data_IF_712208633554
#
_entry.id   IF_712208633554
#
_cell.length_a   1.000
_cell.length_b   1.000
_cell.length_c   1.000
_cell.angle_alpha   90.00
_cell.angle_beta   90.00
_cell.angle_gamma   90.00
#
_symmetry.space_group_name_H-M   'P 1'
#
loop_
_entity.id
_entity.type
_entity.pdbx_description
1 polymer ?
#
# COMPACT_ATOMS: atom_id res chain seq x y z
N UNK A 1 3.39 -7.10 15.16
CA UNK A 1 3.63 -5.95 14.33
C UNK A 1 2.15 -5.39 13.86
N UNK A 2 1.30 -4.20 14.27
CA UNK A 2 -0.18 -3.91 13.80
C UNK A 2 -0.27 -3.73 12.60
N UNK A 3 -1.37 -3.95 12.24
CA UNK A 3 -2.01 -4.35 10.74
C UNK A 3 -1.58 -3.53 9.84
N UNK A 4 -1.17 -2.22 10.84
CA UNK A 4 -1.21 -1.01 9.93
C UNK A 4 0.11 -0.66 9.22
N UNK A 5 1.16 -1.20 10.36
CA UNK A 5 2.87 -1.30 10.07
C UNK A 5 2.85 -2.52 9.11
N UNK A 6 2.38 -3.35 8.99
CA UNK A 6 2.67 -4.76 7.85
C UNK A 6 1.90 -4.22 6.52
N UNK A 7 0.67 -3.50 6.38
CA UNK A 7 0.23 -3.12 5.08
C UNK A 7 1.17 -1.80 4.69
N UNK A 8 1.80 -0.81 5.35
CA UNK A 8 2.91 -0.14 5.20
C UNK A 8 3.62 -0.66 4.30
N UNK A 9 4.19 -1.59 5.16
CA UNK A 9 5.73 -2.52 4.46
C UNK A 9 5.33 -3.01 3.11
N UNK A 10 4.29 -3.53 2.92
CA UNK A 10 3.39 -4.36 1.76
C UNK A 10 3.70 -3.17 0.51
N UNK A 11 2.86 -2.14 0.72
CA UNK A 11 2.86 -1.43 -0.06
C UNK A 11 4.11 -0.21 -0.49
N UNK A 12 5.23 -0.15 0.47
CA UNK A 12 6.13 0.66 0.13
C UNK A 12 7.14 -0.49 -0.85
N UNK A 13 6.97 -2.08 -0.47
CA UNK A 13 7.71 -2.86 -1.25
C UNK A 13 7.25 -3.20 -2.75
N UNK A 14 5.86 -2.95 -3.03
CA UNK A 14 5.79 -2.77 -4.15
C UNK A 14 5.76 -1.96 -5.13
N UNK A 15 5.75 -0.71 -4.32
CA UNK A 15 5.78 0.71 -4.98
C UNK A 15 7.20 0.66 -5.67
N UNK A 16 8.44 0.29 -4.87
CA UNK A 16 9.81 -0.09 -5.05
C UNK A 16 10.31 -0.81 -5.91
N UNK A 17 9.76 -2.18 -6.20
CA UNK A 17 9.82 -3.28 -7.16
C UNK A 17 9.09 -2.55 -8.42
N UNK A 18 7.94 -1.70 -8.59
CA UNK A 18 7.61 -1.28 -9.83
C UNK A 18 8.46 0.50 -10.04
N UNK A 19 9.58 0.23 -9.34
CA UNK A 19 10.73 1.49 -9.23
C UNK A 19 9.81 3.09 -9.29
N UNK A 20 8.38 3.39 -8.81
CA UNK A 20 7.65 4.31 -8.22
C UNK A 20 8.13 5.32 -7.10
N UNK A 21 8.08 6.73 -7.11
CA UNK A 21 8.21 7.38 -5.58
C UNK A 21 6.94 7.51 -5.30
N UNK A 22 6.76 8.01 -4.03
CA UNK A 22 5.72 8.21 -3.04
C UNK A 22 4.62 9.42 -4.27
N UNK A 23 5.55 10.41 -4.85
CA UNK A 23 5.01 11.39 -5.73
C UNK A 23 4.05 10.65 -6.94
N UNK A 24 5.15 9.88 -7.42
CA UNK A 24 4.43 8.91 -8.55
C UNK A 24 3.00 8.05 -8.34
N UNK A 25 3.53 7.40 -7.07
CA UNK A 25 1.88 6.83 -6.84
C UNK A 25 0.95 7.46 -6.33
N UNK A 26 0.77 8.48 -5.57
CA UNK A 26 0.21 9.45 -5.34
C UNK A 26 -0.48 10.10 -6.76
N UNK A 27 0.22 10.54 -7.65
CA UNK A 27 -0.26 11.13 -8.63
C UNK A 27 -1.44 9.72 -9.49
N UNK A 28 -0.72 8.74 -10.23
CA UNK A 28 -1.58 7.70 -10.32
C UNK A 28 -2.78 7.31 -9.28
N UNK A 29 -2.71 7.29 -7.95
CA UNK A 29 -4.18 6.79 -7.66
C UNK A 29 -4.76 7.78 -7.32
N UNK A 30 -4.75 9.14 -7.57
CA UNK A 30 -5.40 9.98 -7.71
C UNK A 30 -5.83 10.81 -5.81
N UNK A 31 -4.14 10.37 -5.07
CA UNK A 31 -3.65 10.42 -3.85
C UNK A 31 -3.30 11.44 -3.30
N UNK A 32 -3.53 12.25 -2.15
CA UNK A 32 -2.20 13.13 -1.68
C UNK A 32 -1.09 12.46 -1.50
N UNK A 33 0.49 12.90 -1.64
CA UNK A 33 1.50 12.57 -1.74
C UNK A 33 1.70 12.12 0.49
N UNK A 34 1.23 12.56 0.93
CA UNK A 34 1.43 12.63 2.66
C UNK A 34 0.59 11.23 2.95
N UNK A 35 -0.39 11.27 2.36
CA UNK A 35 -1.11 10.22 2.92
C UNK A 35 -0.50 8.85 2.31
N UNK A 36 -0.24 8.74 1.12
CA UNK A 36 0.83 7.65 0.56
C UNK A 36 2.19 7.64 1.96
N UNK A 37 2.79 8.32 2.32
CA UNK A 37 3.62 8.56 3.44
C UNK A 37 3.31 7.80 4.73
N UNK A 38 1.98 8.71 5.07
CA UNK A 38 1.49 7.88 6.07
C UNK A 38 1.03 5.87 6.30
N UNK A 39 0.61 6.25 5.11
CA UNK A 39 -0.08 4.62 4.87
C UNK A 39 1.58 4.04 4.85
N UNK A 40 2.26 4.39 4.18
CA UNK A 40 3.69 3.50 4.49
C UNK A 40 4.72 3.45 5.63
N UNK A 41 4.05 4.43 6.70
CA UNK A 41 4.90 4.46 7.83
C UNK A 41 4.02 4.21 9.00
N UNK A 42 2.59 2.99 8.50
CA UNK A 42 1.41 2.92 9.37
C UNK A 42 0.95 3.45 10.05
N UNK A 43 0.59 5.06 10.05
CA UNK A 43 0.15 5.68 10.84
C UNK A 43 -1.00 5.94 10.31
N UNK A 44 -1.59 5.56 9.04
CA UNK A 44 -3.11 4.94 8.80
C UNK A 44 -3.24 4.14 7.94
N UNK A 45 -4.43 3.30 8.16
CA UNK A 45 -4.57 2.10 7.26
C UNK A 45 -5.83 2.65 6.03
N UNK A 46 -5.57 2.21 4.89
CA UNK A 46 -6.41 2.63 3.18
C UNK A 46 -7.82 2.58 4.11
N UNK A 47 -8.60 3.48 3.29
CA UNK A 47 -10.06 3.32 3.47
C UNK A 47 -10.30 2.18 2.13
N UNK A 48 -11.44 1.56 1.93
CA UNK A 48 -12.20 0.80 0.76
C UNK A 48 -11.81 1.21 -0.61
N UNK A 49 -12.08 2.58 -0.74
CA UNK A 49 -11.54 3.36 -1.82
C UNK A 49 -10.24 3.22 -2.11
N UNK A 50 -9.16 3.89 -0.91
CA UNK A 50 -7.73 4.35 -1.41
C UNK A 50 -7.33 2.86 -1.40
N UNK A 51 -7.78 1.89 -1.09
CA UNK A 51 -7.35 0.32 -1.52
C UNK A 51 -7.50 0.23 -2.84
N UNK A 52 -8.60 -0.03 -3.67
CA UNK A 52 -8.92 0.12 -4.42
C UNK A 52 -7.96 1.50 -5.80
N UNK A 53 -8.00 2.08 -5.21
CA UNK A 53 -7.14 3.11 -6.12
C UNK A 53 -5.65 3.07 -6.21
N UNK A 54 -5.19 2.45 -5.04
CA UNK A 54 -4.03 2.16 -4.93
C UNK A 54 -3.31 0.58 -5.93
N UNK A 55 -3.82 -0.26 -5.97
CA UNK A 55 -4.14 -1.56 -6.59
C UNK A 55 -4.51 -0.91 -7.71
N UNK A 56 -5.48 -0.14 -8.67
CA UNK A 56 -5.20 0.08 -9.69
C UNK A 56 -3.73 0.97 -10.51
N UNK A 57 -3.66 1.78 -9.77
CA UNK A 57 -2.13 2.53 -9.45
C UNK A 57 -0.91 1.73 -9.76
N UNK A 58 -1.18 0.48 -9.18
CA UNK A 58 -0.03 -0.33 -8.95
C UNK A 58 -0.10 -1.58 -10.21
N UNK A 59 -1.17 -1.00 -10.82
CA UNK A 59 -1.75 -2.20 -12.01
C UNK A 59 -2.10 -3.72 -11.37
N UNK A 60 -2.31 -3.92 -10.49
CA UNK A 60 -3.05 -5.39 -9.44
C UNK A 60 -4.29 -5.24 -9.50
N UNK A 61 -5.35 -6.76 -8.93
CA UNK A 61 -6.46 -6.34 -7.92
C UNK A 61 -6.07 -6.29 -6.60
N UNK A 62 -7.07 -5.67 -6.28
CA UNK A 62 -6.86 -5.31 -4.65
C UNK A 62 -7.04 -6.59 -3.38
N UNK A 63 -7.53 -7.44 -4.28
CA UNK A 63 -7.35 -9.18 -3.75
C UNK A 63 -6.50 -9.48 -3.54
N UNK A 64 -5.08 -9.08 -4.39
CA UNK A 64 -3.74 -9.38 -4.38
C UNK A 64 -3.15 -8.94 -3.75
N UNK A 65 -3.35 -6.96 -3.34
CA UNK A 65 -2.53 -6.38 -2.39
C UNK A 65 -3.19 -6.57 -1.40
N UNK A 66 -4.06 -7.90 -0.89
CA UNK A 66 -4.46 -7.43 0.35
C UNK A 66 -4.12 -9.24 0.77
N UNK A 67 -3.92 -10.22 -0.29
CA UNK A 67 -3.71 -11.38 -0.04
C UNK A 67 -2.16 -11.27 0.43
N UNK A 68 -1.07 -10.38 -0.15
CA UNK A 68 0.58 -10.11 0.15
C UNK A 68 0.59 -9.41 1.44
N UNK A 69 -1.01 -8.83 2.24
CA UNK A 69 -0.74 -8.45 3.32
C UNK A 69 -0.83 -9.55 4.47
N UNK A 70 -1.33 -10.92 3.88
CA UNK A 70 -2.40 -11.87 4.98
C UNK A 70 -0.73 -12.69 4.63
N UNK A 71 0.01 -12.70 3.88
CA UNK A 71 0.77 -13.79 3.70
C UNK A 71 1.63 -12.84 4.87
N UNK A 72 2.38 -11.51 4.65
CA UNK A 72 3.38 -10.88 5.48
C UNK A 72 2.56 -11.12 7.29
N UNK A 73 1.60 -10.45 7.45
CA UNK A 73 1.04 -11.01 8.85
C UNK A 73 1.53 -12.33 9.31
N UNK A 74 1.40 -13.54 8.21
CA UNK A 74 1.80 -15.05 8.76
C UNK A 74 2.71 -15.34 9.40
N UNK A 75 3.78 -14.37 8.14
CA UNK A 75 4.90 -14.30 7.97
C UNK A 75 5.72 -13.79 10.04
N UNK A 76 5.23 -13.12 9.94
CA UNK A 76 5.23 -12.11 11.47
C UNK A 76 4.72 -12.55 12.70
N UNK A 77 4.25 -13.86 13.01
CA UNK A 77 3.77 -14.51 13.58
C UNK A 77 5.12 -15.60 14.12
#
# INVERSE_FOLDING_TARGET
>A
MKSEEVFGEVLRTIRKKQKMSQEKLAFQSNLDRTYISMLERGVHQPTQNSLLALAKALNMKASELVELVEEKIDESK
#
